data_IF_833764547544
#
_entry.id   IF_833764547544
#
_cell.length_a   1.000
_cell.length_b   1.000
_cell.length_c   1.000
_cell.angle_alpha   90.00
_cell.angle_beta   90.00
_cell.angle_gamma   90.00
#
_symmetry.space_group_name_H-M   'P 1'
#
loop_
_entity.id
_entity.type
_entity.pdbx_description
1 polymer ?
#
# COMPACT_ATOMS: atom_id res chain seq x y z
N UNK A 1 -2.41 -9.56 -13.65
CA UNK A 1 -2.27 -11.33 -12.98
C UNK A 1 -1.79 -11.52 -12.00
N UNK A 2 0.11 -11.36 -12.02
CA UNK A 2 0.90 -12.25 -10.58
C UNK A 2 0.11 -10.92 -9.47
N UNK A 3 0.82 -9.69 -9.83
CA UNK A 3 0.08 -9.09 -8.36
C UNK A 3 -1.30 -9.34 -8.00
N UNK A 4 -2.45 -9.42 -8.75
CA UNK A 4 -3.54 -9.79 -8.02
C UNK A 4 -3.89 -11.74 -7.76
N UNK A 5 -3.01 -12.02 -8.10
CA UNK A 5 -2.77 -13.49 -7.80
C UNK A 5 -2.29 -13.20 -5.82
N UNK A 6 -1.28 -12.77 -5.87
CA UNK A 6 -0.49 -12.46 -4.65
C UNK A 6 -1.45 -11.77 -3.81
N UNK A 7 -2.34 -11.04 -4.30
CA UNK A 7 -3.37 -10.18 -3.31
C UNK A 7 -4.36 -11.50 -2.95
N UNK A 8 -4.62 -11.87 -3.60
CA UNK A 8 -6.06 -13.14 -3.34
C UNK A 8 -5.52 -14.00 -2.34
N UNK A 9 -3.98 -14.62 -2.75
CA UNK A 9 -3.56 -15.25 -1.67
C UNK A 9 -3.11 -15.08 -0.10
N UNK A 10 -3.04 -13.57 -0.40
CA UNK A 10 -2.64 -12.59 1.01
C UNK A 10 -3.69 -12.27 1.98
N UNK A 11 -4.90 -12.56 1.29
CA UNK A 11 -6.33 -12.31 2.19
C UNK A 11 -6.82 -13.60 2.26
N UNK A 12 -6.80 -14.63 1.90
CA UNK A 12 -7.06 -16.10 2.21
C UNK A 12 -6.11 -16.36 3.30
N UNK A 13 -4.67 -15.89 3.66
CA UNK A 13 -3.53 -16.41 4.43
C UNK A 13 -4.38 -15.62 5.45
N UNK A 14 -4.70 -14.32 5.53
CA UNK A 14 -4.78 -13.33 6.83
C UNK A 14 -6.26 -13.84 7.58
N UNK A 15 -7.35 -13.85 6.50
CA UNK A 15 -8.48 -14.36 6.81
C UNK A 15 -8.71 -16.00 8.03
N UNK A 16 -7.91 -16.68 7.08
CA UNK A 16 -7.47 -17.84 7.92
C UNK A 16 -6.68 -17.81 9.56
N UNK A 17 -5.51 -17.37 9.10
CA UNK A 17 -5.17 -17.02 10.58
C UNK A 17 -6.06 -16.57 11.52
N UNK A 18 -6.94 -15.12 11.34
CA UNK A 18 -7.88 -14.73 11.97
C UNK A 18 -8.97 -15.78 12.73
N UNK A 19 -9.28 -17.05 11.73
CA UNK A 19 -10.25 -18.26 11.96
C UNK A 19 -9.46 -18.58 12.82
N UNK A 20 -8.21 -19.45 12.49
CA UNK A 20 -7.55 -20.32 13.64
C UNK A 20 -7.13 -19.81 14.99
N UNK A 21 -6.86 -18.64 14.53
CA UNK A 21 -6.70 -17.85 16.74
C UNK A 21 -8.19 -17.91 17.05
N UNK A 22 -9.26 -17.58 16.69
CA UNK A 22 -10.54 -17.72 16.80
C UNK A 22 -11.08 -18.92 17.39
N UNK A 23 -10.73 -20.03 16.24
CA UNK A 23 -11.53 -21.35 16.59
C UNK A 23 -9.88 -22.50 16.73
N UNK A 24 -9.88 -23.28 17.48
CA UNK A 24 -9.08 -24.39 17.60
C UNK A 24 -10.27 -25.40 16.94
N UNK A 25 -10.33 -25.40 15.95
CA UNK A 25 -11.32 -26.32 15.69
C UNK A 25 -10.84 -26.95 13.76
N UNK A 26 -10.74 -28.36 14.10
CA UNK A 26 -10.37 -28.82 12.16
C UNK A 26 -11.86 -28.62 11.26
N UNK A 27 -11.88 -28.38 10.24
CA UNK A 27 -12.47 -28.46 9.62
C UNK A 27 -12.82 -29.77 8.99
N UNK A 28 -13.97 -30.48 9.12
CA UNK A 28 -14.13 -31.56 8.31
C UNK A 28 -15.30 -31.68 7.26
N UNK A 29 -14.52 -32.46 6.08
CA UNK A 29 -15.07 -32.99 4.79
C UNK A 29 -14.91 -31.82 3.91
N UNK A 30 -13.70 -31.98 3.39
CA UNK A 30 -13.46 -32.28 1.54
C UNK A 30 -11.78 -32.98 1.89
N UNK A 31 -12.00 -33.47 0.93
CA UNK A 31 -10.47 -34.27 0.35
C UNK A 31 -9.70 -33.63 0.00
N UNK A 32 -9.52 -32.58 0.08
CA UNK A 32 -8.66 -31.49 -0.58
C UNK A 32 -7.77 -30.75 -0.01
N UNK A 33 -6.36 -30.35 0.13
CA UNK A 33 -5.86 -29.56 0.74
C UNK A 33 -6.24 -28.26 0.20
N UNK A 34 -6.37 -26.99 1.38
CA UNK A 34 -6.04 -25.58 1.24
C UNK A 34 -5.63 -25.30 -0.06
N UNK A 35 -4.35 -25.83 -0.40
CA UNK A 35 -3.17 -25.64 -1.51
C UNK A 35 -4.01 -25.99 -2.83
N UNK A 36 -4.29 -26.85 -3.17
CA UNK A 36 -5.47 -27.67 -3.83
C UNK A 36 -6.12 -26.96 -4.51
N UNK A 37 -7.30 -26.19 -3.72
CA UNK A 37 -8.75 -25.78 -4.00
C UNK A 37 -8.03 -24.36 -4.37
N UNK A 38 -6.85 -23.64 -3.78
CA UNK A 38 -6.62 -22.26 -4.54
C UNK A 38 -6.00 -22.62 -5.70
N UNK A 39 -5.45 -23.50 -6.03
CA UNK A 39 -4.67 -23.72 -7.36
C UNK A 39 -6.20 -24.08 -8.52
N UNK A 40 -6.99 -24.27 -7.89
CA UNK A 40 -8.29 -24.72 -8.94
C UNK A 40 -8.17 -23.51 -9.59
N UNK A 41 -8.92 -22.56 -8.17
CA UNK A 41 -9.50 -20.74 -9.10
C UNK A 41 -8.51 -20.09 -9.95
N UNK A 42 -7.32 -20.44 -9.20
CA UNK A 42 -6.14 -19.71 -9.86
C UNK A 42 -5.43 -19.94 -11.47
N UNK A 43 -6.40 -21.33 -11.96
CA UNK A 43 -6.43 -21.96 -13.25
C UNK A 43 -7.38 -21.33 -13.99
N UNK A 44 -8.66 -20.86 -13.23
CA UNK A 44 -10.15 -20.23 -13.85
C UNK A 44 -9.76 -19.21 -13.83
N UNK A 45 -9.15 -17.97 -13.11
CA UNK A 45 -9.55 -16.49 -13.37
C UNK A 45 -8.24 -16.34 -14.32
N UNK A 46 -7.36 -17.11 -14.97
CA UNK A 46 -6.13 -16.77 -16.16
C UNK A 46 -7.00 -16.53 -17.41
N UNK A 47 -8.26 -16.73 -17.26
CA UNK A 47 -9.26 -16.59 -18.57
C UNK A 47 -10.07 -15.42 -18.74
N UNK A 48 -9.78 -14.15 -18.14
CA UNK A 48 -11.27 -13.78 -17.87
C UNK A 48 -10.87 -11.74 -18.09
N UNK A 49 -9.88 -11.59 -17.67
CA UNK A 49 -9.66 -10.07 -17.09
C UNK A 49 -9.75 -9.26 -18.64
N UNK A 50 -10.04 -8.02 -18.50
CA UNK A 50 -10.11 -6.91 -19.70
C UNK A 50 -11.36 -5.33 -18.83
N UNK A 51 -10.62 -4.50 -19.01
CA UNK A 51 -10.72 -3.20 -18.44
C UNK A 51 -11.77 -2.30 -17.45
N UNK A 52 -11.36 -1.40 -16.36
CA UNK A 52 -12.55 0.13 -16.23
C UNK A 52 -12.36 0.24 -14.04
N UNK A 53 -11.98 1.51 -14.50
CA UNK A 53 -11.64 2.36 -13.04
C UNK A 53 -10.52 2.17 -12.14
N UNK A 54 -9.95 3.14 -11.84
CA UNK A 54 -8.30 3.20 -10.84
C UNK A 54 -8.37 2.67 -9.67
N UNK A 55 -9.15 3.21 -8.87
CA UNK A 55 -8.98 2.99 -7.14
C UNK A 55 -10.64 3.55 -6.60
N UNK A 56 -10.98 2.79 -5.85
CA UNK A 56 -12.37 2.97 -5.11
C UNK A 56 -12.46 2.45 -3.85
N UNK A 57 -13.08 2.97 -2.86
CA UNK A 57 -13.15 2.99 -1.49
C UNK A 57 -13.65 1.10 -1.15
N UNK A 58 -13.77 0.85 0.19
CA UNK A 58 -13.97 -0.55 0.11
C UNK A 58 -15.09 -1.01 0.41
N UNK A 59 -16.24 0.18 0.60
CA UNK A 59 -17.73 -0.48 -0.32
C UNK A 59 -17.69 0.69 -0.99
N UNK A 60 -18.30 0.27 -2.39
CA UNK A 60 -19.08 1.22 -3.49
C UNK A 60 -20.03 0.81 -4.34
N UNK A 61 -20.83 1.68 -4.88
CA UNK A 61 -21.86 1.22 -5.74
C UNK A 61 -21.96 0.12 -6.43
N UNK A 62 -23.23 -0.47 -6.90
CA UNK A 62 -23.24 -1.47 -7.62
C UNK A 62 -22.43 -1.45 -8.69
N UNK A 63 -22.62 -0.05 -9.40
CA UNK A 63 -22.22 -0.17 -11.11
C UNK A 63 -20.67 0.49 -11.24
N UNK A 64 -19.72 0.46 -10.00
CA UNK A 64 -18.39 -0.02 -9.96
C UNK A 64 -17.50 -1.15 -9.51
N UNK A 65 -18.39 -2.02 -8.96
CA UNK A 65 -18.00 -3.07 -8.01
C UNK A 65 -18.04 -4.21 -9.35
N UNK A 66 -17.20 -5.24 -8.81
CA UNK A 66 -16.88 -6.35 -9.75
C UNK A 66 -18.06 -6.59 -10.55
N UNK A 67 -17.63 -6.87 -12.11
CA UNK A 67 -19.13 -6.80 -13.04
C UNK A 67 -20.28 -6.24 -12.94
N UNK A 68 -20.11 -5.27 -12.10
CA UNK A 68 -21.45 -4.37 -11.68
C UNK A 68 -22.62 -5.50 -11.17
N UNK A 69 -22.46 -6.50 -10.04
CA UNK A 69 -22.94 -7.48 -9.10
C UNK A 69 -22.75 -7.01 -7.53
N UNK A 70 -21.38 -6.94 -7.54
CA UNK A 70 -21.22 -6.33 -5.92
C UNK A 70 -20.94 -4.94 -5.70
N UNK A 71 -21.10 -5.14 -4.04
CA UNK A 71 -20.51 -3.26 -3.95
C UNK A 71 -19.59 -3.24 -2.60
N UNK A 72 -18.95 -3.91 -3.13
CA UNK A 72 -17.22 -4.86 -1.90
C UNK A 72 -16.13 -4.67 -3.19
N UNK A 73 -15.21 -3.58 -2.59
CA UNK A 73 -13.88 -3.68 -3.52
C UNK A 73 -12.84 -4.08 -2.91
N UNK A 74 -12.49 -5.44 -2.07
CA UNK A 74 -11.33 -5.36 -1.53
C UNK A 74 -9.59 -5.44 -2.58
N UNK A 75 -10.00 -5.95 -3.59
CA UNK A 75 -9.25 -6.19 -4.43
C UNK A 75 -9.48 -5.23 -5.80
N UNK A 76 -8.85 -4.34 -5.97
CA UNK A 76 -9.47 -3.10 -6.99
C UNK A 76 -9.06 -3.37 -8.40
N UNK A 77 -9.66 -3.00 -9.69
CA UNK A 77 -9.00 -3.73 -10.70
C UNK A 77 -8.17 -2.56 -11.10
N UNK A 78 -6.95 -3.02 -11.66
CA UNK A 78 -5.90 -1.91 -11.38
C UNK A 78 -5.88 -1.40 -12.93
N UNK A 79 -6.00 0.04 -12.97
CA UNK A 79 -5.07 0.70 -14.19
C UNK A 79 -3.99 1.53 -14.04
N UNK A 80 -3.76 1.86 -15.33
CA UNK A 80 -1.79 2.12 -15.50
C UNK A 80 -2.39 3.37 -14.92
N UNK A 81 -0.83 4.26 -14.05
CA UNK A 81 -1.10 5.18 -13.83
C UNK A 81 0.44 5.49 -14.46
N UNK A 82 0.76 6.75 -14.76
CA UNK A 82 1.70 7.34 -15.16
C UNK A 82 3.06 8.37 -14.58
N UNK A 83 4.00 7.88 -14.42
CA UNK A 83 5.14 8.29 -13.22
C UNK A 83 4.56 9.79 -13.13
N UNK A 84 4.47 11.10 -13.55
CA UNK A 84 4.14 12.00 -13.32
C UNK A 84 2.98 12.22 -12.33
N UNK A 85 1.96 11.26 -12.37
CA UNK A 85 0.77 11.43 -11.95
C UNK A 85 1.19 11.12 -10.14
N UNK A 86 2.43 9.73 -10.06
CA UNK A 86 2.76 9.66 -9.03
C UNK A 86 3.50 10.58 -8.34
N UNK A 87 4.38 11.19 -9.04
CA UNK A 87 5.24 12.56 -8.14
C UNK A 87 4.17 13.75 -8.07
N UNK A 88 2.90 14.08 -8.50
CA UNK A 88 2.38 14.79 -8.26
C UNK A 88 1.83 14.87 -6.86
N UNK A 89 1.05 13.29 -6.71
CA UNK A 89 0.66 12.73 -4.97
C UNK A 89 1.33 12.55 -3.74
N UNK A 90 3.20 11.92 -4.51
CA UNK A 90 3.82 12.41 -3.41
C UNK A 90 3.91 13.54 -2.76
N UNK A 91 4.36 14.91 -3.52
CA UNK A 91 4.64 15.97 -3.26
C UNK A 91 3.17 16.90 -2.79
N UNK A 92 1.99 16.20 -2.67
CA UNK A 92 1.11 16.80 -2.80
C UNK A 92 0.32 18.22 -3.14
N UNK A 93 1.18 18.49 -4.15
CA UNK A 93 1.13 20.03 -4.86
C UNK A 93 0.19 19.81 -5.62
N UNK A 94 -0.01 19.10 -6.34
CA UNK A 94 -0.49 18.74 -7.60
C UNK A 94 -0.04 19.01 -9.08
N UNK A 95 1.26 19.44 -8.68
CA UNK A 95 2.50 19.71 -9.70
C UNK A 95 3.14 18.95 -10.12
N UNK A 96 3.70 18.37 -11.66
CA UNK A 96 4.85 17.57 -11.39
C UNK A 96 6.36 18.34 -11.67
N UNK A 97 6.23 20.05 -11.78
CA UNK A 97 7.43 20.43 -12.25
C UNK A 97 7.30 21.47 -11.02
N UNK A 98 7.21 21.23 -9.38
CA UNK A 98 8.27 21.47 -8.35
C UNK A 98 9.53 20.47 -8.19
N UNK A 99 10.96 21.29 -7.92
CA UNK A 99 12.15 20.47 -8.33
C UNK A 99 12.19 19.17 -7.50
N UNK A 100 11.46 17.75 -7.93
CA UNK A 100 11.90 16.17 -7.72
C UNK A 100 11.23 15.36 -8.63
N UNK A 101 12.12 15.88 -9.75
CA UNK A 101 11.95 14.52 -10.54
C UNK A 101 11.19 14.07 -11.67
N UNK A 102 10.42 15.09 -12.36
CA UNK A 102 10.57 14.42 -14.37
C UNK A 102 11.47 14.22 -14.50
N UNK A 103 12.03 13.11 -14.71
CA UNK A 103 13.43 12.64 -15.66
C UNK A 103 12.91 11.81 -16.75
N UNK A 104 13.00 13.19 -17.96
CA UNK A 104 12.54 12.75 -19.31
C UNK A 104 14.33 12.13 -19.74
N UNK A 105 15.05 12.05 -19.01
CA UNK A 105 16.50 11.31 -19.29
C UNK A 105 16.31 10.39 -18.29
N UNK A 106 16.42 9.79 -17.34
CA UNK A 106 16.16 8.82 -16.25
C UNK A 106 16.17 7.29 -17.22
N UNK A 107 17.38 6.53 -16.55
CA UNK A 107 17.94 5.55 -16.96
C UNK A 107 17.48 4.43 -16.05
N UNK A 108 16.97 3.11 -16.31
CA UNK A 108 16.34 2.04 -15.58
C UNK A 108 16.59 2.33 -13.97
N UNK A 109 18.12 2.43 -13.73
CA UNK A 109 18.71 2.90 -12.20
C UNK A 109 18.24 4.11 -11.94
N UNK A 110 18.31 5.31 -12.28
CA UNK A 110 17.51 6.33 -11.78
C UNK A 110 16.23 5.86 -11.55
N UNK A 111 15.37 5.46 -11.93
CA UNK A 111 13.73 5.06 -12.33
C UNK A 111 13.17 3.96 -10.93
N UNK A 112 14.78 3.04 -10.87
CA UNK A 112 14.34 2.24 -9.34
C UNK A 112 14.78 2.96 -8.13
N UNK A 113 15.80 3.42 -8.35
CA UNK A 113 16.06 4.51 -7.17
C UNK A 113 14.81 5.79 -6.67
N UNK A 114 14.42 5.82 -7.69
CA UNK A 114 13.24 6.29 -7.14
C UNK A 114 11.91 5.81 -6.35
N UNK A 115 11.63 4.21 -6.60
CA UNK A 115 11.04 3.44 -6.01
C UNK A 115 11.72 3.03 -4.50
N UNK A 116 12.65 3.45 -4.46
CA UNK A 116 13.28 3.00 -2.97
C UNK A 116 13.07 4.05 -2.37
N UNK A 117 12.68 5.21 -2.87
CA UNK A 117 12.31 6.07 -1.56
C UNK A 117 11.19 5.82 -0.88
N UNK A 118 10.18 4.83 -1.61
CA UNK A 118 8.75 4.56 -1.12
C UNK A 118 8.68 3.31 -0.48
N UNK A 119 9.97 2.14 -0.78
CA UNK A 119 10.83 1.08 -0.03
C UNK A 119 11.14 1.71 1.44
N UNK A 120 11.85 2.47 1.71
CA UNK A 120 12.40 4.00 2.55
C UNK A 120 11.38 4.23 3.84
N UNK A 121 10.38 4.62 3.12
CA UNK A 121 9.28 5.78 3.58
C UNK A 121 8.53 4.61 4.45
N UNK A 122 7.93 3.03 3.63
CA UNK A 122 7.56 1.90 4.11
C UNK A 122 8.05 1.03 5.17
N UNK A 123 9.39 0.41 5.02
CA UNK A 123 10.08 0.27 5.67
C UNK A 123 10.29 0.80 7.34
N UNK A 124 10.16 2.41 7.45
CA UNK A 124 10.54 2.96 8.52
C UNK A 124 8.78 3.42 9.05
N UNK A 125 8.06 3.49 8.15
CA UNK A 125 6.71 3.33 8.66
C UNK A 125 5.91 2.32 9.38
N UNK A 126 6.66 1.16 8.58
CA UNK A 126 5.81 -0.20 9.52
C UNK A 126 6.69 -0.79 10.60
N UNK A 127 7.82 -0.58 10.52
CA UNK A 127 8.98 -1.15 11.79
C UNK A 127 8.57 0.05 13.21
N UNK A 128 9.19 0.90 12.57
CA UNK A 128 8.64 1.94 13.81
C UNK A 128 7.45 2.01 14.23
N UNK A 129 6.17 1.83 13.63
CA UNK A 129 5.15 1.20 14.33
C UNK A 129 4.54 0.14 14.95
N UNK A 130 5.12 -0.64 14.35
CA UNK A 130 5.57 -2.25 15.29
C UNK A 130 6.04 -2.43 16.63
N UNK A 131 7.87 -1.99 16.56
CA UNK A 131 8.43 -2.24 17.02
C UNK A 131 8.97 -1.35 17.75
N UNK A 132 8.43 0.12 17.60
CA UNK A 132 9.37 1.14 18.02
C UNK A 132 10.72 1.05 17.87
N UNK A 133 11.37 0.81 16.52
CA UNK A 133 12.65 1.41 16.23
C UNK A 133 12.46 1.24 14.66
N UNK A 134 13.20 1.68 13.99
CA UNK A 134 12.86 1.85 12.41
C UNK A 134 14.66 1.27 11.94
N UNK A 135 14.84 1.63 10.65
CA UNK A 135 15.85 0.72 9.69
C UNK A 135 17.21 0.65 10.26
N UNK A 136 17.54 1.44 11.19
CA UNK A 136 18.87 1.49 11.69
C UNK A 136 19.42 0.86 13.03
N UNK A 137 18.04 0.12 13.68
CA UNK A 137 18.15 -1.06 14.13
C UNK A 137 18.11 -2.56 13.68
N UNK A 138 17.90 -2.18 12.33
CA UNK A 138 17.30 -3.67 12.02
C UNK A 138 18.69 -4.14 10.95
N UNK A 139 18.76 -3.11 10.14
CA UNK A 139 20.06 -3.52 9.05
C UNK A 139 20.53 -2.06 9.24
N UNK A 140 21.62 -0.91 9.63
CA UNK A 140 21.64 0.41 9.39
C UNK A 140 22.30 0.70 7.98
N UNK A 141 23.12 -0.72 7.46
CA UNK A 141 23.85 -0.55 6.19
C UNK A 141 22.87 -0.23 5.10
N UNK A 142 21.88 -0.45 5.15
CA UNK A 142 20.68 -0.24 4.10
C UNK A 142 20.16 1.18 4.36
N UNK A 143 20.51 2.41 4.94
CA UNK A 143 20.22 3.47 5.44
C UNK A 143 21.46 4.62 4.26
N UNK A 144 22.57 3.87 3.94
CA UNK A 144 23.43 4.63 3.34
C UNK A 144 23.80 5.81 3.54
N UNK A 145 24.19 5.79 5.07
CA UNK A 145 24.50 7.17 5.69
C UNK A 145 23.51 8.30 5.97
N UNK A 146 21.97 8.16 5.28
CA UNK A 146 20.94 8.73 5.06
C UNK A 146 20.75 8.85 6.58
N UNK A 147 19.53 9.96 6.95
CA UNK A 147 19.30 10.51 8.58
C UNK A 147 18.02 9.73 8.78
N UNK A 148 17.76 9.43 9.95
CA UNK A 148 16.33 8.60 10.39
C UNK A 148 15.35 9.55 10.31
N UNK A 149 14.28 9.01 10.33
CA UNK A 149 12.78 9.46 10.26
C UNK A 149 12.61 10.48 11.08
N UNK A 150 12.05 11.73 10.71
CA UNK A 150 11.69 12.41 11.76
C UNK A 150 10.25 12.13 12.23
N UNK A 151 9.85 12.22 13.95
CA UNK A 151 8.65 11.73 14.06
C UNK A 151 7.91 10.57 14.04
N UNK A 152 8.58 9.57 13.61
CA UNK A 152 8.05 8.40 13.42
C UNK A 152 7.70 7.28 15.18
N UNK A 153 6.79 6.77 15.54
CA UNK A 153 6.29 6.15 16.52
C UNK A 153 6.09 4.57 16.22
N UNK A 154 6.14 4.23 17.68
CA UNK A 154 5.25 3.02 17.92
C UNK A 154 3.49 3.45 17.77
N UNK A 155 3.04 2.46 17.08
CA UNK A 155 1.14 2.74 17.02
C UNK A 155 1.01 1.98 18.08
N UNK A 156 -0.35 2.74 18.25
CA UNK A 156 -1.30 1.39 19.32
C UNK A 156 -1.86 0.66 18.65
N UNK A 157 -1.51 -0.44 18.25
CA UNK A 157 -1.90 -1.55 17.43
C UNK A 157 -2.24 -2.74 18.06
N UNK A 158 -3.53 -3.12 17.86
CA UNK A 158 -4.07 -4.58 18.33
C UNK A 158 -3.08 -5.63 18.05
N UNK A 159 -3.24 -6.91 18.82
CA UNK A 159 -1.56 -8.15 19.00
C UNK A 159 -1.60 -8.45 17.35
N UNK A 160 -2.66 -8.98 17.01
CA UNK A 160 -2.89 -9.18 15.35
C UNK A 160 -2.21 -8.41 14.16
N UNK A 161 -2.53 -6.95 14.46
CA UNK A 161 -1.88 -5.91 13.13
C UNK A 161 -0.86 -5.82 13.26
N UNK A 162 -0.52 -5.78 14.82
CA UNK A 162 0.69 -5.60 15.24
C UNK A 162 1.61 -6.29 14.56
N UNK A 163 1.57 -7.48 14.59
CA UNK A 163 2.18 -8.99 14.06
C UNK A 163 2.42 -8.74 12.15
N UNK A 164 1.31 -8.44 12.05
CA UNK A 164 0.48 -7.68 10.71
C UNK A 164 1.83 -6.74 10.01
N UNK A 165 1.93 -5.88 11.00
CA UNK A 165 2.54 -4.82 10.33
C UNK A 165 4.58 -4.84 10.29
N UNK A 166 4.72 -5.84 11.70
CA UNK A 166 6.18 -5.95 11.96
C UNK A 166 6.12 -7.09 10.43
N UNK A 167 5.59 -7.70 10.00
CA UNK A 167 6.26 -8.92 9.18
C UNK A 167 6.28 -7.83 7.43
N UNK A 168 5.30 -6.90 7.74
CA UNK A 168 5.43 -6.10 6.25
C UNK A 168 6.58 -4.97 6.36
N UNK A 169 6.82 -4.74 7.82
CA UNK A 169 8.16 -4.14 7.85
C UNK A 169 9.23 -4.35 7.27
N UNK A 170 9.33 -6.26 8.25
CA UNK A 170 10.53 -6.97 7.12
C UNK A 170 10.76 -7.73 5.85
N UNK A 171 9.29 -7.21 4.83
CA UNK A 171 9.62 -7.67 3.85
C UNK A 171 10.01 -6.13 2.87
N UNK A 172 9.99 -5.01 3.51
CA UNK A 172 10.24 -3.79 2.68
C UNK A 172 11.74 -3.74 3.11
N UNK A 173 12.19 -4.04 4.19
CA UNK A 173 13.65 -4.25 4.51
C UNK A 173 14.22 -5.24 3.59
N UNK A 174 13.68 -6.37 3.21
CA UNK A 174 13.52 -7.32 2.19
C UNK A 174 13.85 -6.48 0.71
N UNK A 175 12.67 -5.99 0.01
CA UNK A 175 12.70 -5.12 -0.54
C UNK A 175 13.99 -3.74 -0.99
N UNK A 176 13.92 -3.07 -0.14
CA UNK A 176 15.71 -2.01 -0.05
C UNK A 176 16.75 -3.12 -0.03
N UNK A 177 16.70 -4.28 0.32
CA UNK A 177 18.19 -5.25 0.26
C UNK A 177 17.68 -5.49 -1.32
N UNK A 178 17.13 -5.80 -2.04
CA UNK A 178 17.12 -6.54 -3.49
C UNK A 178 17.19 -5.46 -4.53
N UNK A 179 16.50 -4.01 -4.33
CA UNK A 179 17.04 -3.06 -4.98
C UNK A 179 18.43 -2.52 -4.84
N UNK A 180 19.30 -2.02 -3.73
CA UNK A 180 20.29 -1.56 -3.09
C UNK A 180 21.21 -2.87 -3.94
N UNK A 181 21.02 -3.91 -4.27
CA UNK A 181 21.95 -5.42 -4.39
C UNK A 181 22.07 -4.97 -6.34
N UNK A 182 20.46 -4.15 -6.42
CA UNK A 182 20.87 -4.34 -8.11
C UNK A 182 21.35 -2.83 -8.70
N UNK A 183 20.89 -2.08 -8.04
CA UNK A 183 21.27 -0.84 -8.31
C UNK A 183 22.38 0.31 -7.82
N UNK A 184 23.26 -0.50 -6.56
CA UNK A 184 24.03 0.50 -5.63
C UNK A 184 23.23 1.00 -4.74
N UNK A 185 21.84 1.33 -4.81
CA UNK A 185 21.05 1.97 -3.64
C UNK A 185 21.31 3.87 -3.85
N UNK A 186 20.61 4.43 -2.83
CA UNK A 186 20.76 5.75 -2.79
C UNK A 186 20.96 5.77 -1.22
N UNK A 187 21.55 6.90 -0.86
CA UNK A 187 21.39 6.87 0.68
C UNK A 187 19.69 7.47 1.34
N UNK A 188 19.10 6.92 2.31
CA UNK A 188 17.81 7.09 2.74
C UNK A 188 17.86 8.25 2.83
N UNK A 189 16.54 8.96 2.04
CA UNK A 189 15.78 10.05 2.37
C UNK A 189 15.39 11.40 3.61
N UNK A 190 15.91 12.47 4.10
CA UNK A 190 15.00 12.33 4.87
C UNK A 190 13.67 12.60 5.15
N UNK A 191 12.81 10.88 5.95
CA UNK A 191 11.51 10.88 6.16
C UNK A 191 10.75 11.94 7.25
N UNK A 192 9.82 12.39 6.90
CA UNK A 192 8.99 13.19 8.07
C UNK A 192 7.55 11.89 8.10
N UNK A 193 7.22 11.43 9.29
CA UNK A 193 6.89 10.66 9.60
C UNK A 193 5.72 11.27 10.73
N UNK A 194 6.03 12.75 11.08
CA UNK A 194 5.02 13.38 12.13
C UNK A 194 3.52 13.29 11.90
N UNK A 195 2.56 12.67 12.52
CA UNK A 195 1.63 12.63 12.92
C UNK A 195 0.80 13.94 11.92
N UNK A 196 1.37 15.11 12.28
CA UNK A 196 0.88 16.43 11.46
C UNK A 196 1.45 16.24 10.15
N UNK A 197 2.12 15.05 9.36
CA UNK A 197 1.89 14.97 7.97
C UNK A 197 1.09 14.51 7.02
N UNK A 198 0.56 13.21 8.02
CA UNK A 198 -0.48 12.61 7.97
C UNK A 198 -1.92 13.43 8.19
N UNK A 199 -2.01 14.17 9.30
CA UNK A 199 -3.10 15.34 9.18
C UNK A 199 -2.99 16.15 8.38
N UNK A 200 -2.60 16.26 7.46
CA UNK A 200 -2.75 16.90 6.29
C UNK A 200 -2.63 16.65 5.12
N UNK A 201 -2.56 15.44 4.75
CA UNK A 201 -2.82 14.57 3.94
C UNK A 201 -4.42 14.06 4.55
N UNK A 202 -4.97 14.12 5.04
CA UNK A 202 -6.34 13.38 5.69
C UNK A 202 -6.90 14.50 5.41
N UNK A 203 -6.89 15.83 6.25
CA UNK A 203 -7.85 17.15 5.72
C UNK A 203 -8.21 17.44 4.20
N UNK A 204 -6.61 17.07 3.45
CA UNK A 204 -6.82 16.70 2.15
C UNK A 204 -8.18 16.09 1.32
N UNK A 205 -7.93 15.11 1.47
CA UNK A 205 -8.95 14.24 1.46
C UNK A 205 -10.66 14.43 1.81
N UNK A 206 -10.27 14.98 3.06
CA UNK A 206 -11.70 15.49 3.46
C UNK A 206 -12.27 16.86 3.03
N UNK A 207 -11.63 18.04 2.29
CA UNK A 207 -11.72 18.97 2.29
C UNK A 207 -11.50 20.06 3.34
N UNK A 208 -11.50 19.70 4.27
CA UNK A 208 -11.97 20.10 5.79
C UNK A 208 -11.08 19.81 7.04
N UNK A 209 -10.45 20.70 7.83
CA UNK A 209 -9.72 19.97 8.73
C UNK A 209 -10.61 19.32 9.93
N UNK A 210 -9.75 17.94 10.23
CA UNK A 210 -10.35 17.01 10.72
C UNK A 210 -9.92 17.81 12.59
N UNK A 211 -10.78 17.49 13.49
CA UNK A 211 -10.78 18.23 14.64
C UNK A 211 -10.90 16.46 15.56
N UNK A 212 -10.26 16.32 16.77
CA UNK A 212 -8.14 16.28 16.67
C UNK A 212 -7.60 16.50 14.92
N UNK A 213 -6.85 15.98 14.61
CA UNK A 213 -5.71 16.22 13.96
C UNK A 213 -5.36 14.69 13.94
N UNK A 214 -5.65 14.00 12.29
CA UNK A 214 -5.24 12.72 12.07
C UNK A 214 -4.34 11.96 12.61
N UNK A 215 -4.30 10.93 13.56
CA UNK A 215 -3.05 10.32 13.89
C UNK A 215 -2.71 8.91 13.75
N UNK A 216 -1.94 8.42 12.68
CA UNK A 216 -2.21 7.15 12.43
C UNK A 216 -1.39 6.36 13.42
N UNK A 217 -0.79 6.48 15.08
CA UNK A 217 -0.12 5.79 15.83
C UNK A 217 -1.40 5.88 16.75
N UNK A 218 -2.57 6.45 16.93
CA UNK A 218 -3.25 6.62 18.17
C UNK A 218 -3.71 5.48 18.10
N UNK A 219 -4.40 4.23 17.42
CA UNK A 219 -4.37 3.25 17.24
C UNK A 219 -5.12 2.35 16.14
N UNK A 220 -5.28 0.94 16.18
CA UNK A 220 -5.51 -0.13 14.73
C UNK A 220 -6.13 0.75 13.76
N UNK A 221 -7.41 1.14 13.55
CA UNK A 221 -8.04 1.68 12.76
C UNK A 221 -7.61 3.01 11.94
N UNK A 222 -6.83 3.79 12.88
CA UNK A 222 -6.10 4.88 12.28
C UNK A 222 -4.99 4.61 11.90
N UNK A 223 -4.24 3.48 12.34
CA UNK A 223 -3.28 3.52 11.53
C UNK A 223 -3.03 2.53 9.95
N UNK A 224 -4.49 1.22 10.14
CA UNK A 224 -4.83 0.68 8.54
C UNK A 224 -5.13 2.09 7.78
N UNK A 225 -5.84 2.91 8.01
CA UNK A 225 -6.53 3.83 6.93
C UNK A 225 -4.90 5.05 6.35
N UNK A 226 -3.80 5.10 7.54
CA UNK A 226 -2.85 5.45 7.03
C UNK A 226 -1.46 4.72 5.67
N UNK A 227 -1.98 3.68 6.17
CA UNK A 227 -1.16 2.20 5.45
C UNK A 227 -2.47 2.15 4.61
N UNK A 228 -3.38 2.46 4.33
CA UNK A 228 -3.76 2.10 3.11
C UNK A 228 -3.33 3.29 2.11
N UNK A 229 -3.30 4.30 2.57
CA UNK A 229 -2.74 5.31 1.56
C UNK A 229 -1.59 5.04 1.07
N UNK A 230 -0.41 5.20 1.64
CA UNK A 230 1.06 4.91 2.05
C UNK A 230 1.67 3.60 0.61
N UNK A 231 1.33 2.62 0.79
CA UNK A 231 1.43 1.73 -0.27
C UNK A 231 0.72 1.65 -1.59
N UNK A 232 -0.35 2.01 -1.27
CA UNK A 232 -0.87 2.43 -2.87
C UNK A 232 -0.16 3.04 -3.53
N UNK A 233 0.48 4.22 -3.12
CA UNK A 233 2.09 5.10 -3.96
C UNK A 233 3.14 4.36 -4.40
N UNK A 234 3.10 3.49 -3.50
CA UNK A 234 4.08 2.40 -3.62
C UNK A 234 4.07 1.79 -5.34
N UNK A 235 2.84 0.67 -5.18
CA UNK A 235 2.54 -0.29 -5.70
C UNK A 235 2.04 0.24 -7.27
N UNK A 236 1.74 1.83 -7.48
CA UNK A 236 1.66 2.69 -8.60
C UNK A 236 3.20 3.17 -9.25
N UNK A 237 4.09 3.60 -8.00
CA UNK A 237 5.54 3.35 -8.54
C UNK A 237 5.95 2.66 -9.30
N UNK A 238 5.47 1.13 -9.16
CA UNK A 238 6.11 0.22 -9.60
C UNK A 238 5.46 -0.25 -11.38
N UNK A 239 4.01 -0.25 -11.28
CA UNK A 239 3.08 -0.37 -12.59
C UNK A 239 3.24 0.48 -13.43
N UNK A 240 3.27 2.01 -12.88
CA UNK A 240 4.18 2.85 -13.97
C UNK A 240 5.22 2.92 -14.24
N UNK A 241 6.55 2.41 -13.38
CA UNK A 241 7.88 2.28 -14.08
C UNK A 241 8.16 0.99 -15.01
N UNK A 242 7.15 -0.22 -14.19
CA UNK A 242 7.64 -1.71 -15.03
C UNK A 242 8.18 -1.06 -17.15
N UNK A 243 6.46 -0.73 -17.57
CA UNK A 243 6.87 -0.82 -18.88
C UNK A 243 7.96 0.05 -19.55
N UNK A 244 8.61 0.75 -18.74
CA UNK A 244 9.73 1.90 -19.45
C UNK A 244 11.03 1.41 -19.06
N UNK A 245 11.17 0.13 -17.64
CA UNK A 245 12.51 -0.18 -17.99
C UNK A 245 13.01 -1.54 -18.96
N UNK A 246 14.64 -0.65 -19.59
CA UNK A 246 15.10 -1.20 -20.90
C UNK A 246 15.40 -2.65 -20.29
N UNK A 247 16.16 -2.98 -19.34
CA UNK A 247 16.89 -3.87 -18.37
C UNK A 247 15.66 -4.85 -17.93
N UNK A 248 15.64 -6.29 -18.49
CA UNK A 248 15.12 -7.46 -18.09
C UNK A 248 15.10 -8.06 -16.93
N UNK A 249 16.22 -7.90 -16.37
CA UNK A 249 16.94 -8.13 -15.23
C UNK A 249 15.91 -7.82 -14.15
N UNK A 250 16.19 -5.89 -14.02
CA UNK A 250 15.05 -4.91 -13.76
C UNK A 250 13.96 -5.30 -13.63
N UNK A 251 13.10 -5.32 -14.31
CA UNK A 251 12.05 -5.65 -14.63
C UNK A 251 11.32 -6.89 -13.97
N UNK A 252 12.01 -7.71 -13.94
CA UNK A 252 11.82 -9.00 -13.58
C UNK A 252 12.25 -8.78 -11.59
N UNK A 253 12.92 -7.81 -11.27
CA UNK A 253 13.24 -7.50 -10.01
C UNK A 253 11.89 -6.97 -9.30
N UNK A 254 11.35 -5.50 -10.24
CA UNK A 254 10.61 -4.79 -9.93
C UNK A 254 8.99 -5.47 -9.82
N UNK A 255 9.04 -6.72 -10.88
CA UNK A 255 7.88 -7.13 -11.00
C UNK A 255 7.28 -7.98 -9.78
N UNK A 256 8.66 -8.97 -9.50
CA UNK A 256 8.87 -9.61 -8.23
C UNK A 256 8.34 -9.08 -6.90
N UNK A 257 8.74 -7.78 -6.65
CA UNK A 257 8.43 -6.56 -5.75
C UNK A 257 7.00 -6.10 -5.83
N UNK A 258 6.68 -5.96 -6.82
CA UNK A 258 5.35 -5.25 -6.93
C UNK A 258 4.00 -6.40 -6.35
N UNK A 259 4.58 -7.93 -6.81
CA UNK A 259 3.66 -9.40 -6.36
C UNK A 259 3.45 -8.82 -4.55
N UNK A 260 4.43 -8.73 -3.82
CA UNK A 260 4.39 -8.31 -2.46
C UNK A 260 3.62 -6.91 -1.74
N UNK A 261 4.05 -6.27 -2.50
CA UNK A 261 2.63 -5.02 -2.31
C UNK A 261 1.60 -5.34 -2.75
N UNK A 262 1.36 -6.09 -3.83
CA UNK A 262 -0.17 -6.09 -3.69
C UNK A 262 -0.76 -7.10 -2.61
N UNK A 263 -0.09 -7.76 -2.58
CA UNK A 263 -0.32 -8.47 -0.92
C UNK A 263 -0.67 -7.86 0.09
N UNK A 264 0.09 -6.85 0.33
CA UNK A 264 -0.31 -5.59 1.81
C UNK A 264 -1.10 -5.45 1.48
N UNK A 265 -1.05 -4.76 0.17
CA UNK A 265 -2.27 -3.44 0.18
C UNK A 265 -3.83 -4.55 0.23
N UNK A 266 -4.37 -5.65 -0.43
CA UNK A 266 -5.17 -6.92 0.00
C UNK A 266 -5.43 -6.47 1.26
N UNK A 267 -4.38 -7.29 2.01
CA UNK A 267 -4.37 -7.67 3.34
C UNK A 267 -5.00 -6.35 4.26
N UNK A 268 -4.57 -4.93 4.16
CA UNK A 268 -4.72 -3.85 4.72
C UNK A 268 -6.54 -3.55 3.99
N UNK A 269 -7.19 -3.83 2.79
CA UNK A 269 -8.07 -3.49 2.21
C UNK A 269 -9.44 -4.08 3.02
N UNK A 270 -8.24 -5.53 3.13
CA UNK A 270 -9.27 -6.98 3.92
C UNK A 270 -10.10 -6.29 5.35
N UNK A 271 -8.43 -6.05 5.85
CA UNK A 271 -8.99 -5.41 7.50
C UNK A 271 -9.76 -4.29 7.78
N UNK A 272 -9.37 -3.56 6.45
CA UNK A 272 -10.51 -2.32 6.87
C UNK A 272 -11.96 -2.45 5.95
N UNK A 273 -12.20 -3.57 5.37
CA UNK A 273 -13.56 -3.99 4.78
C UNK A 273 -14.15 -4.84 5.86
N UNK A 274 -13.36 -5.51 6.63
CA UNK A 274 -14.01 -5.83 8.42
C UNK A 274 -14.52 -5.36 9.09
N UNK A 275 -14.43 -3.79 8.91
CA UNK A 275 -14.61 -2.57 9.98
C UNK A 275 -15.14 -1.75 9.11
N UNK A 276 -15.83 -2.13 7.95
CA UNK A 276 -15.99 -1.06 7.32
C UNK A 276 -17.53 0.05 7.93
N UNK A 277 -17.84 -0.58 8.60
CA UNK A 277 -19.10 0.35 9.77
C UNK A 277 -19.24 0.90 10.52
N UNK A 278 -17.62 0.49 11.50
CA UNK A 278 -16.76 0.87 12.55
C UNK A 278 -16.59 2.40 12.46
N UNK A 279 -16.99 3.13 13.29
CA UNK A 279 -17.02 4.93 12.96
C UNK A 279 -15.09 5.28 13.85
N UNK A 280 -14.79 5.61 13.18
CA UNK A 280 -13.51 6.10 13.25
C UNK A 280 -13.73 7.17 14.14
N UNK A 281 -13.38 6.74 15.62
CA UNK A 281 -12.92 8.18 17.09
C UNK A 281 -11.93 8.60 16.63
N UNK A 282 -12.32 10.15 17.16
CA UNK A 282 -13.52 10.86 17.36
C UNK A 282 -14.18 11.31 16.63
N UNK A 283 -13.96 11.18 15.29
CA UNK A 283 -14.78 11.68 13.91
C UNK A 283 -16.05 11.44 13.45
N UNK A 284 -16.62 10.28 14.69
CA UNK A 284 -17.47 9.79 14.14
C UNK A 284 -18.37 9.48 12.60
N UNK A 285 -17.09 9.18 11.86
CA UNK A 285 -16.95 8.99 10.39
C UNK A 285 -16.56 7.28 10.23
N UNK A 286 -17.63 6.79 9.50
CA UNK A 286 -17.25 5.19 9.09
C UNK A 286 -15.82 4.79 8.30
N UNK A 287 -15.00 3.99 8.40
CA UNK A 287 -13.87 3.00 7.88
C UNK A 287 -14.38 3.43 6.40
N UNK A 288 -15.14 3.32 5.98
CA UNK A 288 -15.93 2.57 4.42
C UNK A 288 -15.95 4.22 3.97
N UNK A 289 -16.02 5.64 4.84
CA UNK A 289 -16.68 6.77 4.44
C UNK A 289 -14.78 7.73 4.26
N UNK A 290 -14.36 6.96 5.11
CA UNK A 290 -12.86 7.89 5.10
C UNK A 290 -11.91 6.53 3.80
N UNK A 291 -12.32 5.62 3.74
CA UNK A 291 -11.27 5.06 2.10
C UNK A 291 -12.40 5.49 0.94
N UNK A 292 -13.51 5.88 0.97
CA UNK A 292 -14.11 6.86 0.05
C UNK A 292 -13.57 7.99 -0.34
N UNK A 293 -13.03 9.41 1.08
CA UNK A 293 -12.36 9.99 0.99
C UNK A 293 -11.38 10.04 0.19
N UNK A 294 -10.08 9.04 0.86
CA UNK A 294 -8.99 9.16 0.35
C UNK A 294 -8.65 8.64 -0.76
N UNK A 295 -9.74 7.54 -1.53
CA UNK A 295 -9.60 7.30 -3.35
C UNK A 295 -10.12 8.42 -3.97
N UNK A 296 -11.24 9.51 -3.52
CA UNK A 296 -11.48 10.18 -4.18
C UNK A 296 -10.50 11.77 -4.28
N UNK A 297 -9.39 11.67 -3.36
CA UNK A 297 -8.43 12.56 -3.34
C UNK A 297 -7.52 12.07 -4.22
N UNK A 298 -7.22 10.74 -4.19
CA UNK A 298 -6.08 9.69 -4.93
C UNK A 298 -6.80 9.97 -6.40
N UNK A 299 -8.45 10.03 -6.98
CA UNK A 299 -8.83 10.09 -8.05
C UNK A 299 -8.63 11.60 -8.47
N UNK A 300 -8.59 12.67 -7.77
CA UNK A 300 -8.85 14.07 -7.83
C UNK A 300 -7.44 15.11 -8.63
N UNK A 301 -6.60 14.37 -7.85
CA UNK A 301 -5.49 14.91 -8.96
C UNK A 301 -5.20 14.99 -10.21
N UNK A 302 -6.43 14.22 -10.76
CA UNK A 302 -6.26 14.26 -12.13
C UNK A 302 -7.34 15.47 -12.47
N UNK A 303 -7.66 16.36 -12.12
CA UNK A 303 -9.15 17.38 -12.50
C UNK A 303 -8.36 18.66 -13.10
N UNK A 304 -6.85 18.60 -12.96
CA UNK A 304 -6.33 20.33 -13.29
C UNK A 304 -6.08 19.73 -15.02
N UNK A 305 -6.79 18.75 -15.86
CA UNK A 305 -6.22 18.54 -16.88
C UNK A 305 -7.39 18.75 -18.20
N UNK A 306 -8.20 19.88 -17.79
CA UNK A 306 -9.34 20.39 -19.22
C UNK A 306 -9.31 22.07 -18.86
N UNK A 307 -8.42 22.87 -18.18
CA UNK A 307 -7.91 24.11 -18.66
C UNK A 307 -6.58 24.66 -18.71
#
# INVERSE_FOLDING_TARGET
MISEAHGECAVIRTLLYDYEKANQKVLPAYNMTVAEFTDHISKLRNMLSKSGTKDEGIIVPISPGAYNQVNTNIIPVNHTWTLPEILRMLYGTGSQHIPAGFFPRANDTDRIQFALNLEFLEAEFFLNSALDHGLDSIDPSYAQGGPPPIGAKKANLDPLVRQIIEEFGYQEVGHLRAIITATGGIPRPQLDLRFQTFANIFNQAFGFKLTPPFDPYLNTINYLLASNFIPYVGLEGYVGTIPELKSSYLRRLLAGLLGVEAGQDAVLRALLYERANEKVMPYHITVAEFTNRTAELKNISNVWYQR
#
